data_IF_267572564455
#
_entry.id   IF_267572564455
#
_cell.length_a   1.000
_cell.length_b   1.000
_cell.length_c   1.000
_cell.angle_alpha   90.00
_cell.angle_beta   90.00
_cell.angle_gamma   90.00
#
_symmetry.space_group_name_H-M   'P 1'
#
loop_
_entity.id
_entity.type
_entity.pdbx_description
1 polymer ?
#
# COMPACT_ATOMS: atom_id res chain seq x y z
N UNK A 1 0.97 14.33 10.80
CA UNK A 1 1.05 13.12 10.50
C UNK A 1 -0.02 12.96 9.59
N UNK A 2 0.25 13.44 8.22
CA UNK A 2 -1.02 14.21 7.10
C UNK A 2 -1.05 13.56 6.19
N UNK A 3 -1.43 11.72 5.93
CA UNK A 3 -1.17 11.10 4.84
C UNK A 3 -2.23 10.88 4.12
N UNK A 4 -2.15 11.83 3.43
CA UNK A 4 -3.73 11.27 2.39
C UNK A 4 -3.09 10.21 1.65
N UNK A 5 -3.72 8.98 2.28
CA UNK A 5 -3.47 7.68 1.81
C UNK A 5 -4.55 6.97 0.77
N UNK A 6 -4.15 7.31 -0.50
CA UNK A 6 -5.85 7.46 -1.60
C UNK A 6 -4.58 6.84 -3.10
N UNK A 7 -5.38 6.08 -3.53
CA UNK A 7 -5.44 5.94 -5.12
C UNK A 7 -5.96 7.35 -5.50
N UNK A 8 -5.34 8.34 -5.76
CA UNK A 8 -5.29 9.84 -6.15
C UNK A 8 -6.18 9.83 -7.22
N UNK A 9 -5.73 9.07 -8.25
CA UNK A 9 -6.36 8.68 -9.49
C UNK A 9 -7.46 7.74 -9.75
N UNK A 10 -8.52 7.76 -10.21
CA UNK A 10 -9.43 6.36 -10.35
C UNK A 10 -8.80 6.14 -11.91
N UNK A 11 -8.64 4.92 -11.85
CA UNK A 11 -8.13 4.16 -13.14
C UNK A 11 -9.38 3.42 -13.71
N UNK A 12 -9.53 2.98 -14.48
CA UNK A 12 -10.76 1.43 -14.81
C UNK A 12 -9.37 -0.13 -14.42
N UNK A 13 -10.45 -0.77 -14.21
CA UNK A 13 -10.05 -1.95 -14.18
C UNK A 13 -10.07 -3.06 -15.56
N UNK A 14 -9.09 -4.08 -15.67
CA UNK A 14 -9.53 -4.86 -16.51
C UNK A 14 -10.82 -6.52 -16.65
N UNK A 15 -11.49 -6.32 -17.38
CA UNK A 15 -12.54 -7.51 -17.42
C UNK A 15 -12.34 -8.45 -17.90
N UNK A 16 -11.85 -9.84 -17.49
CA UNK A 16 -11.89 -11.14 -19.05
C UNK A 16 -13.73 -11.45 -18.73
N UNK A 17 -13.29 -12.23 -19.62
CA UNK A 17 -14.61 -13.04 -19.72
C UNK A 17 -14.99 -14.20 -18.87
N UNK A 18 -14.38 -14.36 -18.77
CA UNK A 18 -13.90 -15.44 -17.09
C UNK A 18 -14.76 -15.18 -15.64
N UNK A 19 -15.22 -13.46 -15.88
CA UNK A 19 -15.21 -12.96 -15.00
C UNK A 19 -14.10 -12.47 -13.65
N UNK A 20 -13.19 -13.07 -14.13
CA UNK A 20 -11.76 -12.11 -13.67
C UNK A 20 -12.04 -10.68 -13.53
N UNK A 21 -11.60 -10.00 -12.72
CA UNK A 21 -11.31 -8.22 -12.55
C UNK A 21 -9.65 -8.30 -12.23
N UNK A 22 -9.33 -7.66 -13.20
CA UNK A 22 -7.37 -6.72 -12.53
C UNK A 22 -7.59 -5.81 -12.67
N UNK A 23 -7.02 -4.88 -11.01
CA UNK A 23 -6.90 -3.38 -11.03
C UNK A 23 -5.76 -3.54 -10.51
N UNK A 24 -4.86 -2.06 -11.11
CA UNK A 24 -3.55 -1.84 -11.00
C UNK A 24 -3.48 -0.23 -10.91
N UNK A 25 -4.42 0.02 -10.48
CA UNK A 25 -4.20 1.94 -9.97
C UNK A 25 -2.71 2.50 -9.69
N UNK A 26 -2.43 3.17 -10.08
CA UNK A 26 -1.04 4.22 -9.67
C UNK A 26 -1.28 4.69 -8.26
N UNK A 27 0.01 4.78 -7.40
CA UNK A 27 -0.73 5.08 -5.86
C UNK A 27 1.12 5.68 -5.52
N UNK A 28 1.39 6.49 -4.89
CA UNK A 28 2.00 7.25 -4.12
C UNK A 28 2.22 6.60 -2.80
N UNK A 29 2.63 5.31 -1.84
CA UNK A 29 2.54 5.02 -0.47
C UNK A 29 3.54 5.92 0.35
N UNK A 30 2.97 6.14 1.07
CA UNK A 30 3.67 7.31 2.23
C UNK A 30 3.79 6.26 3.72
N UNK A 31 4.61 5.56 3.74
CA UNK A 31 4.33 4.67 5.59
C UNK A 31 5.03 4.92 6.64
N UNK A 32 4.22 5.14 7.38
CA UNK A 32 5.31 5.18 8.90
C UNK A 32 6.66 4.27 9.22
N UNK A 33 7.40 4.71 9.33
CA UNK A 33 8.82 3.36 9.56
C UNK A 33 9.28 3.75 10.98
N UNK A 34 9.75 2.74 11.26
CA UNK A 34 10.41 3.22 12.79
C UNK A 34 11.96 2.97 12.49
N UNK A 35 12.98 4.17 12.75
CA UNK A 35 14.46 4.49 12.22
C UNK A 35 15.33 4.03 13.32
N UNK A 36 16.01 3.34 12.91
CA UNK A 36 16.67 2.27 14.30
C UNK A 36 18.38 3.43 13.79
N UNK A 37 18.83 4.43 14.64
CA UNK A 37 20.25 5.07 14.44
C UNK A 37 21.54 4.87 14.99
N UNK A 38 21.47 3.32 15.76
CA UNK A 38 22.13 3.36 16.54
C UNK A 38 23.91 2.79 16.18
N UNK A 39 24.11 2.84 14.50
CA UNK A 39 25.07 2.32 14.02
C UNK A 39 25.21 3.36 12.61
N UNK A 40 24.60 4.63 13.03
CA UNK A 40 24.33 5.87 11.64
C UNK A 40 26.50 5.96 11.58
N UNK A 41 26.56 6.00 10.22
CA UNK A 41 25.93 5.95 9.04
C UNK A 41 25.82 4.81 7.86
N UNK A 42 25.65 3.60 9.13
CA UNK A 42 26.36 2.74 8.76
C UNK A 42 25.06 1.21 8.90
N UNK A 43 24.04 2.35 9.19
CA UNK A 43 22.49 1.45 9.98
C UNK A 43 22.00 0.69 8.69
N UNK A 44 21.32 -0.65 9.07
CA UNK A 44 20.30 -1.16 8.59
C UNK A 44 18.49 -0.53 9.07
N UNK A 45 18.21 -0.25 8.23
CA UNK A 45 16.76 0.21 8.34
C UNK A 45 15.88 -0.85 7.62
N UNK A 46 14.64 -1.45 8.18
CA UNK A 46 13.44 -2.12 8.14
C UNK A 46 12.29 -1.52 7.99
N UNK A 47 11.13 -1.38 6.99
CA UNK A 47 10.33 -0.90 6.90
C UNK A 47 9.18 -1.62 6.33
N UNK A 48 8.17 -1.76 7.03
CA UNK A 48 7.05 -2.75 6.04
C UNK A 48 5.53 -1.77 5.45
N UNK A 49 5.27 -2.20 5.06
CA UNK A 49 3.53 -1.58 4.43
C UNK A 49 2.51 -2.76 4.50
N UNK A 50 1.35 -2.13 5.27
CA UNK A 50 0.42 -2.91 5.67
C UNK A 50 -0.74 -2.33 4.85
N UNK A 51 -1.21 -3.42 4.05
CA UNK A 51 -2.14 -3.73 3.36
C UNK A 51 -3.41 -4.16 3.58
N UNK A 52 -4.56 -3.32 3.76
CA UNK A 52 -5.91 -4.54 3.94
C UNK A 52 -6.88 -3.76 3.35
N UNK A 53 -8.03 -4.71 3.51
CA UNK A 53 -9.03 -4.10 2.98
C UNK A 53 -9.88 -2.83 4.07
N UNK A 54 -10.56 -1.96 4.04
CA UNK A 54 -11.28 -1.06 4.98
C UNK A 54 -12.40 -1.64 5.57
N UNK A 55 -13.10 -2.03 3.81
CA UNK A 55 -14.25 -2.42 4.57
C UNK A 55 -15.37 -3.99 4.81
N UNK A 56 -13.73 -5.21 4.26
CA UNK A 56 -14.49 -5.98 4.27
C UNK A 56 -13.45 -7.12 5.20
N UNK A 57 -13.52 -8.05 6.09
CA UNK A 57 -12.93 -8.86 7.10
C UNK A 57 -12.09 -9.96 6.04
N UNK A 58 -12.19 -10.88 7.12
CA UNK A 58 -11.61 -12.50 6.66
C UNK A 58 -12.38 -13.33 6.53
N UNK A 59 -13.90 -13.21 6.96
CA UNK A 59 -14.97 -14.25 7.29
C UNK A 59 -16.42 -14.27 6.45
N UNK A 60 -15.62 -13.16 5.11
CA UNK A 60 -16.43 -13.13 4.25
C UNK A 60 -16.44 -13.95 3.28
#
# INVERSE_FOLDING_TARGET
ADGEYGITTMTKAVLHHTGKVVWGPPAIFKSSCEIDVRYFPFDQQTCFMKFGSWTYDGFQ
#
